data_IF_399572380314
#
_entry.id   IF_399572380314
#
_cell.length_a   1.000
_cell.length_b   1.000
_cell.length_c   1.000
_cell.angle_alpha   90.00
_cell.angle_beta   90.00
_cell.angle_gamma   90.00
#
_symmetry.space_group_name_H-M   'P 1'
#
loop_
_entity.id
_entity.type
_entity.pdbx_description
1 polymer ?
#
# COMPACT_ATOMS: atom_id res chain seq x y z
N UNK A 1 22.41 2.70 2.43
CA UNK A 1 21.14 2.50 1.80
C UNK A 1 19.87 2.38 1.65
N UNK A 2 19.55 0.85 2.39
CA UNK A 2 18.23 0.51 2.39
C UNK A 2 17.31 1.56 3.26
N UNK A 3 17.50 2.40 4.09
CA UNK A 3 16.45 2.90 5.35
C UNK A 3 15.41 4.00 4.57
N UNK A 4 16.38 4.60 3.50
CA UNK A 4 15.90 5.22 1.99
C UNK A 4 14.59 4.46 1.47
N UNK A 5 15.07 3.60 0.76
CA UNK A 5 13.62 2.64 0.40
C UNK A 5 12.53 1.90 1.41
N UNK A 6 12.99 1.89 2.44
CA UNK A 6 11.78 1.67 3.71
C UNK A 6 11.04 2.93 3.69
N UNK A 7 12.00 3.82 4.16
CA UNK A 7 11.07 5.31 4.26
C UNK A 7 10.08 5.56 2.67
N UNK A 8 10.35 5.37 1.87
CA UNK A 8 9.84 5.45 0.39
C UNK A 8 8.54 4.83 0.39
N UNK A 9 8.41 3.67 0.45
CA UNK A 9 7.73 3.09 0.82
C UNK A 9 6.62 2.80 1.86
N UNK A 10 6.70 3.48 2.98
CA UNK A 10 6.12 3.82 3.66
C UNK A 10 5.35 4.65 3.76
N UNK A 11 5.92 6.01 2.95
CA UNK A 11 5.60 6.92 2.78
C UNK A 11 4.23 6.73 1.06
N UNK A 12 4.90 5.65 0.23
CA UNK A 12 3.74 5.39 -0.63
C UNK A 12 2.70 4.63 0.09
N UNK A 13 2.79 3.87 1.32
CA UNK A 13 1.74 2.86 1.69
C UNK A 13 0.64 3.98 2.50
N UNK A 14 1.23 5.05 2.66
CA UNK A 14 0.67 6.26 3.58
C UNK A 14 -0.59 7.20 3.16
N UNK A 15 0.41 7.38 1.77
CA UNK A 15 -0.79 7.65 0.34
C UNK A 15 -1.55 6.96 -0.16
N UNK A 16 -1.54 5.57 -0.48
CA UNK A 16 -2.19 4.67 -1.20
C UNK A 16 -3.78 4.79 0.22
N UNK A 17 -3.29 4.23 1.23
CA UNK A 17 -4.06 4.80 2.18
C UNK A 17 -5.09 5.32 2.06
N UNK A 18 -4.83 7.04 2.67
CA UNK A 18 -5.30 8.42 1.84
C UNK A 18 -5.97 8.11 0.84
N UNK A 19 -5.85 7.31 -0.51
CA UNK A 19 -6.65 7.71 -1.27
C UNK A 19 -8.27 6.87 -1.39
N UNK A 20 -7.37 5.73 -0.86
CA UNK A 20 -8.29 4.39 -0.76
C UNK A 20 -9.62 5.15 0.21
N UNK A 21 -9.42 5.86 1.72
CA UNK A 21 -10.68 6.62 2.20
C UNK A 21 -11.22 7.39 1.63
N UNK A 22 -10.80 8.11 0.85
CA UNK A 22 -11.18 9.51 0.09
C UNK A 22 -11.87 8.38 -1.25
N UNK A 23 -11.71 7.32 -2.30
CA UNK A 23 -12.43 6.59 -2.72
C UNK A 23 -13.62 6.15 -1.93
N UNK A 24 -13.65 5.38 -0.72
CA UNK A 24 -15.09 5.08 0.39
C UNK A 24 -15.92 6.19 0.74
N UNK A 25 -15.43 7.23 1.05
CA UNK A 25 -15.97 8.17 1.26
C UNK A 25 -16.88 8.92 0.33
N UNK A 26 -16.61 8.88 -1.21
CA UNK A 26 -17.34 9.14 -2.25
C UNK A 26 -16.40 10.37 -2.98
N UNK A 27 -15.47 10.87 -2.21
CA UNK A 27 -14.84 12.04 -2.68
C UNK A 27 -13.70 12.32 -3.39
N UNK A 28 -13.74 10.86 -3.76
CA UNK A 28 -12.59 10.87 -5.47
C UNK A 28 -13.23 9.60 -6.05
N UNK A 29 -13.58 9.74 -7.28
CA UNK A 29 -13.90 9.31 -8.70
C UNK A 29 -12.56 8.55 -9.37
N UNK A 30 -12.40 7.15 -9.54
CA UNK A 30 -11.22 6.45 -9.90
C UNK A 30 -11.90 5.37 -11.03
N UNK A 31 -10.95 5.00 -12.06
CA UNK A 31 -11.03 3.75 -13.23
C UNK A 31 -10.37 2.36 -12.12
N UNK A 32 -10.65 1.29 -13.00
CA UNK A 32 -9.79 0.22 -12.81
C UNK A 32 -9.67 -0.42 -14.26
N UNK A 33 -8.27 -0.32 -15.07
CA UNK A 33 -8.46 -1.28 -16.12
C UNK A 33 -8.79 -2.64 -16.01
N UNK A 34 -9.70 -3.06 -16.84
CA UNK A 34 -10.40 -4.22 -16.78
C UNK A 34 -10.60 -4.99 -18.37
N UNK A 35 -10.29 -5.83 -18.89
CA UNK A 35 -10.61 -6.27 -19.74
C UNK A 35 -10.74 -5.64 -21.15
N UNK A 36 -9.29 -4.81 -21.13
CA UNK A 36 -9.04 -3.82 -22.16
C UNK A 36 -9.61 -2.03 -22.22
N UNK A 37 -10.12 -2.13 -21.25
CA UNK A 37 -11.24 -0.59 -20.85
C UNK A 37 -11.06 0.11 -19.38
N UNK A 38 -11.02 0.99 -19.35
CA UNK A 38 -11.55 1.35 -18.19
C UNK A 38 -12.72 1.73 -17.94
N UNK A 39 -12.87 0.84 -16.55
CA UNK A 39 -14.07 1.09 -16.29
C UNK A 39 -14.01 1.86 -14.70
N UNK A 40 -15.49 2.28 -13.99
CA UNK A 40 -15.50 2.56 -12.80
C UNK A 40 -15.06 1.96 -11.79
N UNK A 41 -14.15 2.05 -10.71
CA UNK A 41 -13.67 1.54 -9.63
C UNK A 41 -14.85 1.35 -8.98
N UNK A 42 -14.77 -0.55 -8.33
CA UNK A 42 -16.30 -0.88 -7.63
C UNK A 42 -15.65 -1.27 -6.16
N UNK A 43 -16.27 -1.03 -5.31
CA UNK A 43 -16.13 -1.55 -3.96
C UNK A 43 -15.23 -2.59 -3.97
N UNK A 44 -15.24 -3.52 -4.88
CA UNK A 44 -14.40 -4.84 -4.74
C UNK A 44 -12.79 -4.43 -5.16
N UNK A 45 -12.87 -3.75 -5.88
CA UNK A 45 -11.34 -3.06 -6.43
C UNK A 45 -11.02 -2.11 -5.19
N UNK A 46 -11.90 -1.81 -4.10
CA UNK A 46 -11.54 -1.02 -3.27
C UNK A 46 -10.68 -2.18 -1.85
N UNK A 47 -11.41 -3.04 -2.16
CA UNK A 47 -11.23 -4.08 -1.16
C UNK A 47 -10.25 -4.86 -1.52
N UNK A 48 -9.67 -5.20 -2.66
CA UNK A 48 -8.41 -5.43 -3.27
C UNK A 48 -7.38 -5.10 -3.39
N UNK A 49 -7.13 -3.51 -3.42
CA UNK A 49 -6.67 -2.46 -3.12
C UNK A 49 -6.61 -2.26 -1.59
N UNK A 50 -7.00 -2.41 -0.82
CA UNK A 50 -6.77 -2.28 0.54
C UNK A 50 -5.70 -4.02 1.20
N UNK A 51 -6.34 -5.16 0.77
CA UNK A 51 -5.65 -5.72 0.87
C UNK A 51 -4.17 -6.28 0.52
N UNK A 52 -3.65 -5.42 -0.53
CA UNK A 52 -2.55 -5.20 -1.32
C UNK A 52 -1.77 -4.25 -0.40
N UNK A 53 -2.56 -2.84 0.34
CA UNK A 53 -1.74 -2.04 1.00
C UNK A 53 -1.35 -2.88 2.52
N UNK A 54 -2.25 -3.55 2.91
CA UNK A 54 -2.35 -4.06 4.37
C UNK A 54 -0.83 -5.26 4.12
N UNK A 55 -0.70 -6.34 3.22
CA UNK A 55 0.34 -6.92 3.08
C UNK A 55 1.46 -6.12 2.95
N UNK A 56 1.75 -5.17 1.54
CA UNK A 56 2.70 -4.24 1.80
C UNK A 56 3.18 -3.96 2.33
N UNK A 57 2.30 -3.54 4.03
CA UNK A 57 2.47 -2.76 4.86
C UNK A 57 3.17 -3.91 5.86
N UNK A 58 2.90 -5.06 6.42
CA UNK A 58 3.00 -6.11 6.83
C UNK A 58 4.77 -6.62 6.44
N UNK A 59 4.74 -6.45 5.18
CA UNK A 59 6.29 -6.63 4.68
C UNK A 59 7.22 -5.99 4.89
N UNK A 60 6.84 -4.94 5.13
CA UNK A 60 8.15 -3.65 5.55
C UNK A 60 8.27 -3.68 6.50
N UNK A 61 7.60 -4.16 7.86
CA UNK A 61 7.80 -3.80 9.17
C UNK A 61 8.54 -5.37 9.19
N UNK A 62 8.04 -6.25 8.41
CA UNK A 62 8.95 -7.60 8.48
C UNK A 62 10.65 -7.63 8.33
N UNK A 63 10.50 -6.06 6.97
CA UNK A 63 12.07 -5.87 6.71
C UNK A 63 12.63 -5.51 8.12
N UNK A 64 12.08 -4.51 8.73
CA UNK A 64 12.37 -3.94 9.51
C UNK A 64 12.92 -4.48 10.70
N UNK A 65 11.88 -5.67 11.31
CA UNK A 65 12.23 -6.68 12.48
C UNK A 65 12.85 -7.10 12.66
N UNK A 66 13.16 -7.80 10.22
CA UNK A 66 15.17 -8.94 10.29
C UNK A 66 16.30 -7.44 10.55
N UNK A 67 16.00 -6.88 10.10
CA UNK A 67 17.21 -5.58 10.22
C UNK A 67 17.32 -5.19 11.88
N UNK A 68 16.73 -5.02 12.47
CA UNK A 68 17.02 -5.14 13.75
C UNK A 68 17.15 -6.29 14.37
N UNK A 69 17.36 -7.69 14.26
CA UNK A 69 17.70 -8.41 14.51
C UNK A 69 19.16 -8.82 14.07
N UNK A 70 19.56 -8.54 12.82
CA UNK A 70 20.67 -8.28 12.35
C UNK A 70 21.76 -7.69 13.52
N UNK A 71 21.12 -6.94 13.71
CA UNK A 71 21.93 -5.55 14.24
C UNK A 71 21.93 -5.76 15.82
N UNK A 72 21.16 -6.33 16.30
CA UNK A 72 21.40 -6.57 17.64
C UNK A 72 22.51 -8.36 18.17
N UNK A 73 22.60 -8.95 17.04
CA UNK A 73 23.49 -9.94 17.37
C UNK A 73 24.98 -9.96 16.78
N UNK A 74 25.41 -8.51 17.51
CA UNK A 74 26.81 -8.66 16.88
C UNK A 74 27.44 -7.86 18.57
#
# INVERSE_FOLDING_TARGET
>A
MPDRTIKMLEDHMSHLQKTIELMRAGKMKTQSFKDGKYVDTTDEDIKDREALIIQATQSIEEIERMKLAVSSGK
#
